data_IF_211711491279
#
_entry.id   IF_211711491279
#
_cell.length_a   1.000
_cell.length_b   1.000
_cell.length_c   1.000
_cell.angle_alpha   90.00
_cell.angle_beta   90.00
_cell.angle_gamma   90.00
#
_symmetry.space_group_name_H-M   'P 1'
#
loop_
_entity.id
_entity.type
_entity.pdbx_description
1 polymer ?
#
# COMPACT_ATOMS: atom_id res chain seq x y z
N UNK A 1 -9.84 7.22 -13.75
CA UNK A 1 -9.41 8.22 -13.05
C UNK A 1 -8.20 8.13 -12.36
N UNK A 2 -7.16 8.86 -12.43
CA UNK A 2 -5.74 8.72 -11.93
C UNK A 2 -6.00 8.89 -10.10
N UNK A 3 -5.39 7.80 -9.42
CA UNK A 3 -5.46 7.69 -8.31
C UNK A 3 -3.72 8.07 -7.38
N UNK A 4 -4.01 9.18 -6.76
CA UNK A 4 -3.32 9.94 -6.28
C UNK A 4 -1.96 8.61 -5.52
N UNK A 5 -0.48 8.92 -5.07
CA UNK A 5 -0.41 8.16 -4.07
C UNK A 5 -0.94 8.11 -2.78
N UNK A 6 -0.96 9.50 -2.27
CA UNK A 6 -1.63 9.87 -1.05
C UNK A 6 -3.30 8.72 -0.98
N UNK A 7 -3.97 8.48 -1.84
CA UNK A 7 -5.18 8.22 -1.86
C UNK A 7 -5.01 6.49 -1.16
N UNK A 8 -3.90 6.39 -2.40
CA UNK A 8 -3.09 4.43 -1.83
C UNK A 8 -3.03 4.62 -0.35
N UNK A 9 -2.41 5.30 0.18
CA UNK A 9 -1.76 5.34 1.21
C UNK A 9 -3.08 5.48 2.49
N UNK A 10 -3.84 5.92 1.97
CA UNK A 10 -4.88 6.37 3.00
C UNK A 10 -5.36 5.68 2.78
N UNK A 11 -5.89 4.35 1.74
CA UNK A 11 -7.17 3.14 1.85
C UNK A 11 -6.16 2.05 2.39
N UNK A 12 -4.76 2.45 2.40
CA UNK A 12 -3.60 1.37 3.38
C UNK A 12 -4.23 1.40 4.46
N UNK A 13 -3.94 2.77 4.98
CA UNK A 13 -3.93 2.83 6.85
C UNK A 13 -5.71 2.83 7.59
N UNK A 14 -6.16 2.83 6.34
CA UNK A 14 -7.60 2.42 6.69
C UNK A 14 -8.04 1.05 7.18
N UNK A 15 -7.83 0.32 6.02
CA UNK A 15 -7.63 -1.12 6.21
C UNK A 15 -7.10 -1.63 7.14
N UNK A 16 -5.57 -1.00 7.59
CA UNK A 16 -4.72 -1.62 8.83
C UNK A 16 -5.96 -0.90 10.17
N UNK A 17 -6.67 -0.21 10.64
CA UNK A 17 -7.91 0.49 11.26
C UNK A 17 -8.50 -0.67 11.69
N UNK A 18 -9.11 -0.98 9.97
CA UNK A 18 -10.25 -2.16 10.31
C UNK A 18 -9.71 -3.26 10.69
N UNK A 19 -8.62 -3.90 10.68
CA UNK A 19 -7.99 -4.73 11.13
C UNK A 19 -7.47 -4.77 12.45
N UNK A 20 -7.02 -3.75 12.54
CA UNK A 20 -6.95 -3.23 14.31
C UNK A 20 -8.17 -3.81 15.00
N UNK A 21 -9.08 -2.99 14.80
CA UNK A 21 -10.81 -3.39 15.10
C UNK A 21 -11.45 -4.65 15.19
N UNK A 22 -10.91 -5.46 14.34
CA UNK A 22 -11.01 -6.79 13.97
C UNK A 22 -10.78 -7.88 14.88
N UNK A 23 -9.44 -7.36 15.90
CA UNK A 23 -8.33 -7.80 16.21
C UNK A 23 -7.61 -8.98 15.79
N UNK A 24 -7.19 -8.56 14.23
CA UNK A 24 -6.32 -9.05 13.35
C UNK A 24 -4.97 -9.66 14.03
N UNK A 25 -4.16 -10.07 13.41
CA UNK A 25 -2.78 -10.16 13.49
C UNK A 25 -2.00 -8.74 13.31
N UNK A 26 -1.23 -8.82 14.68
CA UNK A 26 -0.09 -7.33 14.69
C UNK A 26 0.92 -7.26 13.54
N UNK A 27 1.44 -8.31 12.67
CA UNK A 27 2.31 -8.37 11.99
C UNK A 27 1.46 -8.12 10.63
N UNK A 28 0.56 -8.30 10.51
CA UNK A 28 -0.25 -8.06 9.40
C UNK A 28 -0.73 -6.13 9.10
N UNK A 29 -1.46 -5.83 10.33
CA UNK A 29 -1.68 -4.22 10.51
C UNK A 29 -0.24 -3.72 10.19
N UNK A 30 0.76 -3.87 10.99
CA UNK A 30 2.04 -3.55 10.98
C UNK A 30 2.42 -3.32 9.14
N UNK A 31 2.16 -4.43 8.31
CA UNK A 31 2.38 -4.15 7.11
C UNK A 31 1.56 -3.18 6.17
N UNK A 32 0.59 -3.19 6.18
CA UNK A 32 -0.61 -2.43 5.78
C UNK A 32 0.06 -1.06 6.25
N UNK A 33 0.48 -0.27 7.76
CA UNK A 33 0.99 0.46 7.75
C UNK A 33 2.41 1.28 7.06
N UNK A 34 3.12 0.23 6.69
CA UNK A 34 4.40 0.37 6.37
C UNK A 34 4.24 0.71 5.16
N UNK A 35 3.16 0.17 4.61
CA UNK A 35 2.86 0.38 3.16
C UNK A 35 2.69 1.51 2.73
N UNK A 36 1.67 1.84 3.69
CA UNK A 36 0.81 3.21 3.75
C UNK A 36 1.76 4.05 3.91
N UNK A 37 3.22 4.14 4.54
CA UNK A 37 4.04 5.35 4.86
C UNK A 37 4.85 4.76 3.62
N UNK A 38 5.18 3.89 2.73
CA UNK A 38 5.99 3.77 1.92
C UNK A 38 5.31 4.65 0.63
N UNK A 39 4.09 4.47 0.44
CA UNK A 39 3.55 5.27 -0.55
C UNK A 39 2.82 6.64 -0.59
N UNK A 40 3.46 6.98 0.34
CA UNK A 40 3.15 8.24 0.69
C UNK A 40 4.19 9.13 0.29
N UNK A 41 5.44 8.14 0.71
CA UNK A 41 7.18 8.82 0.21
C UNK A 41 7.56 8.80 -1.04
N UNK A 42 6.49 7.82 -1.55
CA UNK A 42 7.64 7.91 -3.13
C UNK A 42 6.74 8.95 -4.25
N UNK A 43 7.91 9.47 -4.41
CA UNK A 43 7.74 10.63 -5.23
C UNK A 43 7.25 10.12 -6.98
N UNK A 44 7.41 9.29 -7.40
CA UNK A 44 6.36 8.91 -8.80
C UNK A 44 4.97 8.28 -8.27
N UNK A 45 4.32 8.30 -9.38
CA UNK A 45 2.82 8.27 -9.38
C UNK A 45 2.97 6.55 -9.09
N UNK A 46 2.31 5.89 -8.28
CA UNK A 46 2.05 4.03 -8.20
C UNK A 46 1.38 3.86 -9.17
N UNK A 47 -0.23 4.73 -9.44
CA UNK A 47 -1.17 4.12 -10.78
C UNK A 47 0.35 4.00 -12.07
N UNK A 48 0.99 5.03 -12.20
CA UNK A 48 1.60 4.86 -13.75
C UNK A 48 2.81 3.74 -13.05
N UNK A 49 3.38 3.60 -12.47
CA UNK A 49 4.12 2.47 -12.30
C UNK A 49 3.56 1.57 -12.55
N UNK A 50 2.12 1.25 -12.22
CA UNK A 50 1.70 0.21 -12.47
C UNK A 50 1.27 -0.46 -13.58
N UNK A 51 0.71 0.85 -14.19
CA UNK A 51 0.76 0.59 -16.03
C UNK A 51 1.72 0.48 -16.61
N UNK A 52 2.67 0.87 -16.06
CA UNK A 52 4.13 0.49 -17.02
C UNK A 52 4.77 -1.04 -16.43
N UNK A 53 3.47 -1.92 -15.54
CA UNK A 53 4.06 -3.43 -14.97
C UNK A 53 5.61 -3.12 -14.10
N UNK A 54 5.61 -2.13 -13.60
CA UNK A 54 6.69 -1.79 -12.50
C UNK A 54 6.80 -2.79 -11.39
N UNK A 55 7.96 -3.05 -11.23
CA UNK A 55 8.32 -4.40 -9.75
C UNK A 55 8.09 -3.13 -8.36
N UNK A 56 6.79 -3.32 -8.06
CA UNK A 56 6.65 -2.43 -6.55
C UNK A 56 7.07 -3.26 -5.34
N UNK A 57 7.87 -4.63 -5.62
CA UNK A 57 8.21 -5.04 -4.45
C UNK A 57 9.80 -4.06 -3.89
N UNK A 58 10.38 -3.84 -4.61
CA UNK A 58 11.56 -2.89 -4.92
C UNK A 58 11.38 -1.93 -3.40
N UNK A 59 10.35 -1.27 -3.26
CA UNK A 59 10.37 -0.73 -2.25
C UNK A 59 10.03 -1.13 -1.14
N UNK A 60 11.17 -0.27 0.10
CA UNK A 60 10.73 -1.24 1.87
C UNK A 60 9.64 -0.76 2.23
N UNK A 61 9.08 -2.13 2.85
CA UNK A 61 7.66 -2.20 3.44
C UNK A 61 6.43 -2.54 2.38
N UNK A 62 6.94 -2.96 1.02
CA UNK A 62 6.25 -3.38 -0.31
C UNK A 62 6.50 -4.67 -0.15
N UNK A 63 5.64 -5.86 -0.03
CA UNK A 63 6.07 -7.52 0.20
C UNK A 63 5.41 -7.94 -1.26
N UNK A 64 5.52 -8.85 -1.75
CA UNK A 64 4.24 -9.88 -3.14
C UNK A 64 3.06 -9.12 -2.59
N UNK A 65 2.49 -9.59 -1.12
CA UNK A 65 0.87 -9.46 -1.15
C UNK A 65 0.64 -8.30 -0.95
N UNK A 66 1.27 -7.77 -0.71
CA UNK A 66 1.25 -6.31 -0.28
C UNK A 66 1.50 -5.24 -2.01
N UNK A 67 1.87 -5.69 -2.67
CA UNK A 67 2.18 -5.33 -4.18
C UNK A 67 0.91 -5.59 -4.54
N UNK A 68 0.45 -6.80 -4.58
CA UNK A 68 -0.91 -6.86 -5.00
C UNK A 68 -2.23 -6.55 -4.45
N UNK A 69 -2.17 -6.44 -3.32
CA UNK A 69 -3.34 -5.29 -2.17
C UNK A 69 -3.34 -3.90 -3.16
N UNK A 70 -2.32 -3.49 -3.69
CA UNK A 70 -1.99 -1.75 -4.31
C UNK A 70 -2.50 -2.02 -5.37
N UNK A 71 -2.73 -3.26 -5.86
CA UNK A 71 -2.86 -3.33 -7.72
C UNK A 71 -4.52 -3.46 -7.73
N UNK A 72 -4.59 -3.92 -6.30
CA UNK A 72 -6.41 -3.94 -6.49
C UNK A 72 -6.93 -2.32 -6.07
N UNK A 73 -6.41 -1.74 -5.84
CA UNK A 73 -6.96 -0.35 -5.22
C UNK A 73 -7.02 0.44 -6.80
#
# INVERSE_FOLDING_TARGET
>A
MPIHNSDIAEILNQTADLLEIQGENPFRIRAYRNASRTAASITRNISDMIAANADLTKFPGIGKDMAGKIKEI
#
